data_IF_458266944499
#
_entry.id   IF_458266944499
#
_cell.length_a   1.000
_cell.length_b   1.000
_cell.length_c   1.000
_cell.angle_alpha   90.00
_cell.angle_beta   90.00
_cell.angle_gamma   90.00
#
_symmetry.space_group_name_H-M   'P 1'
#
loop_
_entity.id
_entity.type
_entity.pdbx_description
1 polymer ?
#
# COMPACT_ATOMS: atom_id res chain seq x y z
N UNK A 1 -50.91 10.32 -31.38
CA UNK A 1 -50.19 9.29 -32.21
C UNK A 1 -48.98 10.67 -32.38
N UNK A 2 -47.88 10.45 -31.14
CA UNK A 2 -46.81 11.26 -30.70
C UNK A 2 -46.00 10.25 -29.98
N UNK A 3 -45.04 10.65 -30.27
CA UNK A 3 -43.31 9.85 -30.62
C UNK A 3 -42.88 9.53 -28.85
N UNK A 4 -42.06 8.96 -28.65
CA UNK A 4 -41.40 8.76 -27.73
C UNK A 4 -40.06 9.56 -27.92
N UNK A 5 -39.55 10.06 -27.22
CA UNK A 5 -38.34 11.04 -27.10
C UNK A 5 -37.17 9.99 -26.65
N UNK A 6 -36.29 10.56 -28.30
CA UNK A 6 -34.86 9.91 -27.92
C UNK A 6 -34.34 10.16 -26.91
N UNK A 7 -33.59 9.84 -26.05
CA UNK A 7 -32.89 10.33 -25.23
C UNK A 7 -31.50 9.89 -25.63
N UNK A 8 -30.46 10.43 -25.40
CA UNK A 8 -29.00 10.30 -26.07
C UNK A 8 -28.32 9.16 -25.16
N UNK A 9 -27.54 8.25 -25.66
CA UNK A 9 -26.65 6.98 -25.23
C UNK A 9 -25.97 7.53 -24.34
N UNK A 10 -25.56 7.15 -23.19
CA UNK A 10 -24.64 7.50 -22.30
C UNK A 10 -23.47 6.42 -23.18
N UNK A 11 -22.66 7.42 -23.55
CA UNK A 11 -21.39 6.53 -23.94
C UNK A 11 -20.56 5.72 -23.08
N UNK A 12 -20.48 4.61 -22.85
CA UNK A 12 -19.81 3.71 -21.46
C UNK A 12 -17.95 4.19 -22.11
N UNK A 13 -17.44 4.61 -21.58
CA UNK A 13 -16.15 4.81 -21.60
C UNK A 13 -15.19 3.63 -21.62
N UNK A 14 -15.91 2.28 -20.83
CA UNK A 14 -15.22 0.81 -20.83
C UNK A 14 -16.09 -0.31 -21.61
N UNK A 15 -16.95 0.23 -22.14
CA UNK A 15 -17.34 -0.59 -23.78
C UNK A 15 -16.27 -0.52 -24.98
N UNK A 16 -15.34 -1.37 -24.54
CA UNK A 16 -14.11 -1.65 -25.56
C UNK A 16 -14.56 -2.96 -26.43
N UNK A 17 -14.69 -2.35 -27.47
CA UNK A 17 -14.56 -3.79 -28.52
C UNK A 17 -13.23 -4.37 -28.67
N UNK A 18 -13.23 -5.41 -28.51
CA UNK A 18 -12.54 -6.01 -28.26
C UNK A 18 -11.01 -6.16 -29.78
N UNK A 19 -10.04 -5.47 -29.01
CA UNK A 19 -8.24 -6.06 -29.89
C UNK A 19 -7.71 -6.39 -29.29
N UNK A 20 -7.06 -7.24 -28.66
CA UNK A 20 -5.96 -7.73 -28.03
C UNK A 20 -4.55 -6.73 -28.77
N UNK A 21 -3.67 -6.28 -27.86
CA UNK A 21 -2.37 -6.12 -28.03
C UNK A 21 -1.28 -5.70 -27.00
N UNK A 22 -1.36 -6.80 -26.09
CA UNK A 22 -0.63 -6.59 -24.86
C UNK A 22 0.28 -7.35 -24.89
N UNK A 23 1.79 -7.86 -26.28
CA UNK A 23 2.66 -8.91 -25.88
C UNK A 23 4.37 -7.69 -26.07
N UNK A 24 4.55 -7.16 -24.37
CA UNK A 24 6.29 -6.66 -24.54
C UNK A 24 6.43 -8.31 -24.77
N UNK A 25 7.51 -8.20 -25.88
CA UNK A 25 8.20 -9.27 -26.28
C UNK A 25 9.96 -8.46 -25.71
N UNK A 26 10.61 -9.69 -24.63
CA UNK A 26 11.63 -8.74 -24.24
C UNK A 26 12.76 -9.09 -25.48
N UNK A 27 13.40 -8.97 -26.10
CA UNK A 27 14.60 -8.75 -27.03
C UNK A 27 15.16 -7.77 -26.72
N UNK A 28 16.37 -7.67 -26.39
CA UNK A 28 17.52 -8.16 -26.91
C UNK A 28 18.83 -7.29 -27.12
N UNK A 29 20.42 -7.74 -26.15
CA UNK A 29 20.87 -6.64 -26.65
C UNK A 29 22.09 -6.60 -27.38
N UNK A 30 21.96 -5.24 -27.88
CA UNK A 30 23.68 -5.42 -29.08
C UNK A 30 24.28 -3.52 -28.33
N UNK A 31 25.25 -3.24 -28.24
CA UNK A 31 26.41 -2.59 -28.32
C UNK A 31 26.36 -1.48 -29.27
N UNK A 32 27.37 -0.52 -28.65
CA UNK A 32 27.77 0.79 -29.26
C UNK A 32 28.99 0.49 -30.14
N UNK A 33 29.86 1.16 -31.04
CA UNK A 33 29.78 2.69 -30.19
C UNK A 33 29.83 3.37 -31.91
N UNK A 34 30.45 4.87 -32.09
CA UNK A 34 30.97 5.94 -32.73
C UNK A 34 30.37 6.93 -33.19
N UNK A 35 29.88 8.47 -32.82
CA UNK A 35 31.70 9.05 -32.57
C UNK A 35 31.53 10.51 -32.73
N UNK A 36 32.45 11.47 -32.03
CA UNK A 36 32.89 12.58 -32.86
C UNK A 36 32.10 14.34 -33.16
N UNK A 37 32.34 14.67 -32.01
CA UNK A 37 32.91 16.51 -32.27
C UNK A 37 32.52 17.21 -32.68
N UNK A 38 32.23 18.58 -31.98
CA UNK A 38 32.35 20.03 -32.39
C UNK A 38 31.15 21.06 -32.20
N UNK A 39 31.05 22.10 -32.16
CA UNK A 39 31.81 23.47 -31.73
C UNK A 39 31.08 24.30 -31.19
N UNK A 40 31.73 25.36 -30.59
CA UNK A 40 31.36 26.22 -29.58
C UNK A 40 30.59 27.96 -30.53
N UNK A 41 30.11 28.44 -29.37
CA UNK A 41 29.62 29.47 -29.73
C UNK A 41 29.50 30.58 -28.30
N UNK A 42 30.23 31.61 -27.76
CA UNK A 42 30.04 32.40 -26.86
C UNK A 42 28.77 33.80 -27.62
N UNK A 43 28.23 34.30 -26.49
CA UNK A 43 28.30 35.77 -26.84
C UNK A 43 27.53 35.94 -25.37
N UNK A 44 27.87 37.41 -24.67
CA UNK A 44 27.48 37.90 -23.89
C UNK A 44 26.18 38.47 -23.85
N UNK A 45 25.50 38.82 -22.80
CA UNK A 45 24.80 40.52 -22.81
C UNK A 45 24.52 40.44 -21.07
N UNK A 46 25.11 41.53 -21.02
CA UNK A 46 25.25 42.60 -19.83
C UNK A 46 23.43 43.28 -19.11
N UNK A 47 22.87 43.42 -18.23
CA UNK A 47 22.10 44.15 -17.96
C UNK A 47 21.54 44.18 -16.21
N UNK A 48 22.37 44.68 -16.29
CA UNK A 48 21.59 45.41 -14.39
C UNK A 48 20.49 45.99 -14.60
N UNK A 49 19.34 46.18 -13.25
CA UNK A 49 19.81 47.18 -12.52
C UNK A 49 18.47 46.57 -10.97
N UNK A 50 18.94 46.43 -10.26
CA UNK A 50 17.75 47.01 -9.29
C UNK A 50 16.45 47.52 -9.04
N UNK A 51 15.61 46.79 -8.20
CA UNK A 51 14.51 47.80 -7.59
C UNK A 51 14.25 46.67 -5.94
N UNK A 52 14.13 47.35 -4.98
CA UNK A 52 13.79 47.20 -3.68
C UNK A 52 13.15 46.13 -3.24
N UNK A 53 14.27 45.80 -2.05
CA UNK A 53 13.35 45.80 -0.06
C UNK A 53 11.81 45.37 0.18
N UNK A 54 11.76 44.27 1.13
CA UNK A 54 10.65 43.82 1.75
C UNK A 54 10.33 42.89 2.66
N UNK A 55 10.80 43.01 3.83
CA UNK A 55 10.68 42.52 4.68
C UNK A 55 10.48 40.88 5.27
N UNK A 56 11.69 40.49 6.25
CA UNK A 56 11.38 39.21 6.92
C UNK A 56 9.81 38.85 7.58
N UNK A 57 9.08 37.68 6.97
CA UNK A 57 8.27 37.34 7.39
C UNK A 57 8.62 35.69 7.75
N UNK A 58 9.14 35.76 8.87
CA UNK A 58 9.20 34.44 9.64
C UNK A 58 7.65 33.28 9.26
N UNK A 59 7.33 32.73 8.30
CA UNK A 59 6.60 31.67 8.47
C UNK A 59 7.18 30.90 9.17
N UNK A 60 7.46 30.22 10.03
CA UNK A 60 7.41 29.09 10.48
C UNK A 60 6.68 27.76 10.02
N UNK A 61 7.47 27.10 8.68
CA UNK A 61 7.25 26.41 8.66
C UNK A 61 7.91 25.00 9.71
N UNK A 62 6.47 24.19 10.16
CA UNK A 62 7.39 23.78 11.17
C UNK A 62 8.11 22.01 10.43
N UNK A 63 9.04 22.38 10.24
CA UNK A 63 10.29 21.75 9.49
C UNK A 63 10.48 21.23 10.73
N UNK A 64 9.90 19.62 10.44
CA UNK A 64 10.68 18.45 10.71
C UNK A 64 11.44 18.62 11.77
N UNK A 65 11.77 18.89 13.35
CA UNK A 65 12.57 18.14 14.28
C UNK A 65 12.62 16.54 14.45
N UNK A 66 13.98 16.34 13.17
CA UNK A 66 14.22 15.23 13.20
C UNK A 66 15.08 15.56 14.58
N UNK A 67 14.41 14.89 15.92
CA UNK A 67 14.89 14.77 17.07
C UNK A 67 15.52 13.42 17.12
N UNK A 68 16.81 13.15 17.61
CA UNK A 68 17.85 12.10 17.74
C UNK A 68 17.63 10.68 17.92
N UNK A 69 16.21 10.66 18.29
CA UNK A 69 15.59 8.60 18.48
C UNK A 69 14.16 8.81 18.30
N UNK A 70 13.96 9.75 17.03
CA UNK A 70 12.15 10.02 16.85
C UNK A 70 11.86 10.01 15.66
N UNK A 71 11.32 9.05 15.15
CA UNK A 71 11.23 9.55 13.61
C UNK A 71 9.37 10.32 13.96
N UNK A 72 9.63 11.33 13.75
CA UNK A 72 8.51 12.22 13.20
C UNK A 72 7.48 12.10 12.74
N UNK A 73 6.35 12.74 12.52
CA UNK A 73 5.28 12.13 12.54
C UNK A 73 4.71 11.61 10.80
N UNK A 74 4.48 10.18 10.44
CA UNK A 74 4.66 10.19 9.55
C UNK A 74 3.27 9.07 9.16
N UNK A 75 3.18 8.58 7.73
CA UNK A 75 1.65 7.89 7.78
C UNK A 75 2.18 6.40 7.70
N UNK A 76 1.60 5.24 8.63
CA UNK A 76 1.67 4.06 8.66
C UNK A 76 0.55 3.47 8.26
N UNK A 77 0.41 2.66 7.71
CA UNK A 77 -0.26 1.70 7.72
C UNK A 77 -0.21 0.32 9.08
N UNK A 78 -1.34 -0.22 9.69
CA UNK A 78 -1.24 -1.24 10.14
C UNK A 78 -1.49 -2.26 9.33
N UNK A 79 -0.18 -3.75 9.68
CA UNK A 79 -0.01 -4.96 9.15
C UNK A 79 -0.84 -6.01 9.51
N UNK A 80 -0.36 -5.81 11.16
CA UNK A 80 -0.93 -7.19 11.79
C UNK A 80 -0.66 -6.88 13.44
N UNK A 81 -1.70 -7.94 13.96
CA UNK A 81 -1.40 -7.89 15.41
C UNK A 81 -1.04 -8.70 16.13
N UNK A 82 -0.01 -9.04 16.37
CA UNK A 82 0.44 -10.35 17.47
C UNK A 82 0.59 -10.04 19.04
N UNK A 83 0.44 -11.11 19.95
CA UNK A 83 0.21 -11.12 21.04
C UNK A 83 1.41 -9.83 21.97
N UNK A 84 0.92 -8.87 22.14
CA UNK A 84 1.76 -7.59 22.50
C UNK A 84 2.31 -6.50 21.24
N UNK A 85 2.13 -6.81 20.23
CA UNK A 85 2.90 -5.96 19.12
C UNK A 85 1.88 -5.56 17.80
N UNK A 86 2.41 -4.77 17.46
CA UNK A 86 2.22 -4.17 15.59
C UNK A 86 2.92 -4.10 15.07
N UNK A 87 2.26 -4.36 13.58
CA UNK A 87 3.47 -4.27 12.28
C UNK A 87 2.80 -2.91 11.97
N UNK A 88 3.50 -1.96 11.58
CA UNK A 88 3.25 -0.88 11.01
C UNK A 88 4.11 -0.75 10.09
N UNK A 89 3.62 0.13 8.56
CA UNK A 89 4.61 0.09 7.37
C UNK A 89 4.62 1.33 7.02
N UNK A 90 5.52 2.21 6.83
CA UNK A 90 5.81 3.28 6.72
C UNK A 90 5.67 3.94 5.00
N UNK A 91 4.27 4.43 5.20
CA UNK A 91 3.95 4.18 3.94
C UNK A 91 4.41 6.04 3.06
N UNK A 92 4.99 7.15 3.53
CA UNK A 92 6.06 7.98 3.37
C UNK A 92 7.20 7.74 3.05
N UNK A 93 8.09 6.23 2.77
CA UNK A 93 8.84 6.18 2.16
C UNK A 93 8.79 5.88 1.01
N UNK A 94 10.09 6.38 -0.03
CA UNK A 94 9.64 6.17 -1.20
C UNK A 94 9.38 4.60 -2.06
N UNK A 95 8.68 4.72 -3.00
CA UNK A 95 8.44 3.17 -3.61
C UNK A 95 9.54 2.81 -3.96
N UNK A 96 9.93 1.70 -3.00
CA UNK A 96 11.24 0.99 -4.01
C UNK A 96 11.41 0.82 -5.63
N UNK A 97 12.65 0.98 -6.10
CA UNK A 97 13.02 0.79 -7.49
C UNK A 97 12.92 -0.46 -7.52
N UNK A 98 12.52 -0.49 -9.19
CA UNK A 98 12.81 -1.71 -9.82
C UNK A 98 14.15 -2.21 -9.94
N UNK A 99 14.56 -2.54 -8.44
CA UNK A 99 15.83 -3.44 -8.49
C UNK A 99 15.91 -5.05 -8.11
N UNK A 100 17.24 -5.64 -8.22
CA UNK A 100 16.79 -7.17 -7.87
C UNK A 100 17.62 -6.84 -6.24
N UNK A 101 17.79 -6.04 -5.44
CA UNK A 101 17.81 -5.96 -4.25
C UNK A 101 16.42 -5.46 -3.70
N UNK A 102 15.31 -5.55 -2.54
CA UNK A 102 14.74 -4.58 -2.19
C UNK A 102 15.31 -3.26 -1.72
N UNK A 103 15.43 -2.43 -2.38
CA UNK A 103 15.35 -1.54 -1.55
C UNK A 103 14.43 -1.13 -0.87
N UNK A 104 14.74 -0.24 0.12
CA UNK A 104 14.23 -0.05 1.57
C UNK A 104 12.86 0.55 1.59
N UNK A 105 12.22 0.10 0.61
CA UNK A 105 10.58 0.51 0.27
C UNK A 105 9.67 0.03 0.96
N UNK A 106 9.32 0.47 2.23
CA UNK A 106 8.20 -0.32 3.11
C UNK A 106 9.36 -1.39 4.25
N UNK A 107 10.30 -0.58 5.26
CA UNK A 107 10.27 -1.33 6.45
C UNK A 107 9.38 -1.75 7.19
N UNK A 108 8.94 -2.66 7.37
CA UNK A 108 7.88 -3.30 8.40
C UNK A 108 8.57 -2.88 9.85
N UNK A 109 7.71 -2.06 10.76
CA UNK A 109 8.51 -1.58 11.96
C UNK A 109 7.19 -1.87 12.69
N UNK A 110 8.27 -2.42 13.77
CA UNK A 110 7.10 -3.66 14.93
C UNK A 110 7.03 -2.55 16.20
N UNK A 111 5.86 -2.19 16.49
CA UNK A 111 5.29 -1.09 17.47
C UNK A 111 4.79 -1.99 18.85
N UNK A 112 5.05 -1.54 19.89
CA UNK A 112 4.79 -2.12 21.41
C UNK A 112 3.11 -1.82 20.83
N UNK A 113 2.25 -3.02 21.74
CA UNK A 113 0.70 -2.50 21.53
C UNK A 113 0.07 -2.20 23.07
N UNK A 114 1.33 -2.11 24.18
CA UNK A 114 1.06 -1.65 25.43
C UNK A 114 2.08 -0.66 25.41
N UNK A 115 1.47 0.87 25.50
CA UNK A 115 2.29 1.43 26.08
C UNK A 115 2.44 1.36 27.36
N UNK A 116 4.01 1.10 28.18
CA UNK A 116 3.84 0.75 29.30
C UNK A 116 3.69 2.76 30.10
N UNK A 117 2.37 2.48 30.43
CA UNK A 117 1.96 4.01 30.98
C UNK A 117 2.28 4.21 32.19
N UNK A 118 3.40 3.65 32.64
CA UNK A 118 3.70 3.88 34.16
C UNK A 118 4.49 5.38 33.96
N UNK A 119 5.14 5.85 32.86
CA UNK A 119 5.30 7.45 33.16
C UNK A 119 4.61 8.73 32.30
N UNK A 120 3.16 8.67 31.82
CA UNK A 120 2.54 9.57 31.09
C UNK A 120 1.15 9.25 31.62
N UNK A 121 0.59 10.90 31.90
CA UNK A 121 -1.21 10.38 31.78
C UNK A 121 -1.61 10.62 30.53
N UNK A 122 -1.65 9.77 29.34
CA UNK A 122 -1.78 9.34 28.03
C UNK A 122 -2.79 8.17 28.11
N UNK A 123 -3.45 8.40 29.23
CA UNK A 123 -4.68 6.84 28.67
C UNK A 123 -4.87 6.80 27.28
N UNK A 124 -5.15 8.13 26.58
CA UNK A 124 -5.89 8.32 25.49
C UNK A 124 -5.04 7.42 24.10
N UNK A 125 -3.75 7.52 24.30
CA UNK A 125 -3.03 7.03 23.26
C UNK A 125 -2.92 5.64 23.29
N UNK A 126 -2.56 4.90 24.49
CA UNK A 126 -3.06 3.69 24.68
C UNK A 126 -4.15 2.81 24.27
N UNK A 127 -5.50 3.22 24.82
CA UNK A 127 -6.91 3.31 24.12
C UNK A 127 -7.20 2.77 22.53
N UNK A 128 -6.01 4.36 22.08
CA UNK A 128 -6.49 4.34 20.29
C UNK A 128 -5.50 3.42 19.77
N UNK A 129 -4.84 2.77 20.37
CA UNK A 129 -3.18 2.23 19.79
C UNK A 129 -4.25 0.60 20.18
N UNK A 130 -5.16 0.24 21.25
CA UNK A 130 -5.71 -0.91 21.26
C UNK A 130 -6.81 -1.11 20.26
N UNK A 131 -7.46 0.33 20.25
CA UNK A 131 -8.55 0.22 18.82
C UNK A 131 -8.44 0.21 17.49
N UNK A 132 -6.65 0.07 17.30
CA UNK A 132 -6.16 0.07 15.87
C UNK A 132 -6.44 -1.43 15.06
N UNK A 133 -7.36 -1.82 13.88
CA UNK A 133 -7.56 -2.71 13.34
C UNK A 133 -6.10 -2.87 11.74
N UNK A 134 -5.87 -4.26 11.72
CA UNK A 134 -5.32 -3.99 10.33
C UNK A 134 -5.94 -3.62 9.40
N UNK A 135 -5.07 -2.93 8.44
CA UNK A 135 -5.44 -1.92 7.40
C UNK A 135 -5.59 -0.41 7.69
N UNK A 136 -5.43 -0.22 9.09
CA UNK A 136 -5.91 1.12 9.33
C UNK A 136 -4.51 2.14 8.77
N UNK A 137 -5.13 3.56 8.38
CA UNK A 137 -4.09 4.48 7.93
C UNK A 137 -3.58 5.28 9.10
N UNK A 138 -2.66 5.77 9.54
CA UNK A 138 -2.30 6.37 10.80
C UNK A 138 -1.72 7.20 10.77
N UNK A 139 -1.42 8.43 11.19
CA UNK A 139 -0.23 9.62 11.26
C UNK A 139 0.10 9.34 13.17
N UNK A 140 1.53 8.74 12.56
CA UNK A 140 1.79 8.56 14.26
C UNK A 140 3.60 9.08 14.22
N UNK A 141 4.04 9.30 15.79
CA UNK A 141 4.64 9.69 15.85
C UNK A 141 5.63 8.66 16.85
N UNK A 142 6.98 7.93 16.00
CA UNK A 142 7.33 6.64 16.98
C UNK A 142 8.77 6.78 17.64
N UNK A 143 8.85 6.61 18.49
CA UNK A 143 9.93 6.72 19.85
C UNK A 143 10.78 5.08 19.74
N UNK A 144 11.49 5.28 19.43
CA UNK A 144 12.80 3.60 20.09
C UNK A 144 13.05 3.70 21.60
N UNK A 145 13.22 3.09 21.97
CA UNK A 145 13.33 2.77 23.65
C UNK A 145 15.12 2.67 23.22
N UNK A 146 16.30 3.66 24.47
CA UNK A 146 16.74 4.04 24.14
C UNK A 146 17.71 2.11 24.40
N UNK A 147 18.79 2.29 23.27
CA UNK A 147 19.71 1.40 22.66
C UNK A 147 20.88 0.99 24.39
N UNK A 148 20.99 1.96 25.05
CA UNK A 148 21.86 2.25 26.02
C UNK A 148 21.55 1.28 27.15
N UNK A 149 20.48 0.82 27.45
CA UNK A 149 20.25 0.29 28.47
C UNK A 149 20.11 -1.41 28.62
N UNK A 150 21.38 -1.30 28.17
CA UNK A 150 22.47 -3.24 28.22
C UNK A 150 21.60 -4.19 29.77
N UNK A 151 20.77 -4.22 30.03
CA UNK A 151 20.36 -5.24 30.91
C UNK A 151 20.39 -6.25 30.38
N UNK A 152 21.18 -7.05 31.26
CA UNK A 152 21.56 -8.56 31.11
C UNK A 152 20.21 -9.66 31.01
N UNK A 153 19.43 -9.26 30.38
CA UNK A 153 18.62 -10.09 29.73
C UNK A 153 17.77 -9.76 28.50
N UNK A 154 18.52 -9.49 27.26
CA UNK A 154 18.19 -10.11 25.45
C UNK A 154 18.65 -11.94 25.99
N UNK A 155 17.44 -12.08 26.77
CA UNK A 155 17.40 -13.90 25.87
C UNK A 155 16.57 -13.26 24.67
N UNK A 156 17.10 -14.07 23.53
CA UNK A 156 16.69 -14.34 21.90
C UNK A 156 16.61 -13.22 21.32
N UNK A 157 17.20 -12.40 20.56
CA UNK A 157 17.30 -12.19 19.29
C UNK A 157 16.52 -10.84 18.97
N UNK A 158 15.60 -10.70 19.71
CA UNK A 158 13.92 -9.62 19.43
C UNK A 158 14.58 -8.07 19.64
N UNK A 159 14.39 -7.58 17.86
CA UNK A 159 14.60 -5.93 17.95
C UNK A 159 13.63 -5.37 18.88
N UNK A 160 14.49 -4.44 19.37
CA UNK A 160 13.36 -3.51 19.96
C UNK A 160 12.00 -3.08 19.76
N UNK A 161 11.11 -3.01 20.35
CA UNK A 161 9.87 -2.45 19.73
C UNK A 161 9.81 -0.72 19.79
N UNK A 162 9.54 -0.13 18.90
CA UNK A 162 9.09 1.42 18.66
C UNK A 162 7.93 1.44 19.76
N UNK A 163 7.65 2.91 19.97
CA UNK A 163 6.72 3.07 20.95
C UNK A 163 5.83 4.22 20.22
N UNK A 164 4.55 4.54 20.44
CA UNK A 164 3.69 5.27 19.88
C UNK A 164 3.76 6.60 21.22
N UNK A 165 3.98 7.65 20.45
CA UNK A 165 4.16 8.88 21.21
C UNK A 165 2.55 9.81 20.75
N UNK A 166 2.31 10.03 20.02
CA UNK A 166 1.25 10.51 19.19
C UNK A 166 0.76 9.61 17.81
N UNK A 167 -0.79 9.68 17.96
CA UNK A 167 -1.13 9.19 16.71
C UNK A 167 -2.92 9.77 16.28
N UNK A 168 -2.67 9.83 15.36
CA UNK A 168 -4.04 10.00 14.32
C UNK A 168 -4.68 9.28 13.03
N UNK A 169 -5.84 8.89 13.59
CA UNK A 169 -6.62 7.79 12.02
C UNK A 169 -7.17 8.71 11.34
N UNK A 170 -6.28 8.40 10.08
CA UNK A 170 -6.42 8.79 8.76
C UNK A 170 -7.54 8.27 8.10
N UNK A 171 -7.44 6.49 8.44
CA UNK A 171 -8.23 6.29 7.25
C UNK A 171 -8.67 4.57 7.89
N UNK A 172 -9.92 4.46 8.41
CA UNK A 172 -10.42 3.10 8.56
C UNK A 172 -10.29 2.27 8.11
N UNK A 173 -9.42 1.79 6.99
CA UNK A 173 -9.61 0.70 5.92
C UNK A 173 -8.74 -0.78 6.72
N UNK A 174 -9.55 -1.75 6.43
CA UNK A 174 -9.60 -2.98 7.00
C UNK A 174 -9.00 -3.98 6.52
N UNK A 175 -7.79 -4.59 6.95
CA UNK A 175 -7.00 -5.77 5.86
C UNK A 175 -7.24 -7.16 6.40
N UNK A 176 -7.65 -8.12 5.86
CA UNK A 176 -7.67 -9.39 6.54
C UNK A 176 -7.00 -10.47 5.59
N UNK A 177 -6.14 -11.53 6.32
CA UNK A 177 -5.26 -12.24 6.01
C UNK A 177 -6.01 -13.54 6.15
N UNK A 178 -6.64 -14.30 5.25
CA UNK A 178 -7.35 -15.64 5.61
C UNK A 178 -6.56 -16.68 4.94
N UNK A 179 -6.04 -18.19 5.54
CA UNK A 179 -5.40 -18.97 4.92
C UNK A 179 -6.30 -20.12 5.19
N UNK A 180 -5.63 -21.02 4.19
CA UNK A 180 -6.95 -22.04 3.61
C UNK A 180 -8.29 -22.08 3.55
N UNK A 181 -8.10 -20.60 2.43
CA UNK A 181 -9.65 -20.37 2.32
C UNK A 181 -10.27 -21.08 0.89
N UNK A 182 -11.64 -21.49 1.44
CA UNK A 182 -12.44 -22.86 1.16
C UNK A 182 -14.17 -21.75 1.22
N UNK A 183 -14.82 -22.28 -0.11
CA UNK A 183 -14.44 -22.20 -1.51
C UNK A 183 -13.55 -20.72 -1.84
N UNK A 184 -12.83 -20.55 -2.74
CA UNK A 184 -12.64 -19.45 -3.38
C UNK A 184 -13.30 -19.22 -4.32
N UNK A 185 -13.55 -17.73 -4.14
CA UNK A 185 -14.29 -16.78 -5.33
C UNK A 185 -14.05 -17.64 -6.35
N UNK A 186 -15.10 -17.75 -7.74
CA UNK A 186 -15.27 -17.97 -8.78
C UNK A 186 -14.51 -17.42 -9.86
N UNK A 187 -14.35 -15.62 -9.58
CA UNK A 187 -13.69 -15.16 -10.41
C UNK A 187 -11.82 -14.87 -9.86
N UNK A 188 -11.98 -15.12 -8.57
CA UNK A 188 -9.94 -15.75 -8.41
C UNK A 188 -9.68 -17.12 -9.11
N UNK A 189 -10.65 -18.11 -8.97
CA UNK A 189 -10.28 -19.14 -9.91
C UNK A 189 -9.91 -18.75 -10.90
N UNK A 190 -10.99 -18.02 -11.59
CA UNK A 190 -11.20 -17.56 -12.86
C UNK A 190 -9.79 -17.08 -13.67
N UNK A 191 -9.47 -16.04 -12.64
CA UNK A 191 -8.43 -15.36 -13.12
C UNK A 191 -7.12 -15.31 -12.94
N UNK A 192 -6.92 -17.03 -11.81
CA UNK A 192 -5.75 -17.70 -11.86
C UNK A 192 -5.29 -18.84 -13.24
N UNK A 193 -6.69 -18.78 -13.67
CA UNK A 193 -6.84 -19.74 -14.57
C UNK A 193 -6.22 -19.48 -15.89
N UNK A 194 -7.11 -18.36 -15.84
CA UNK A 194 -6.40 -16.88 -17.29
C UNK A 194 -5.14 -17.06 -16.77
N UNK A 195 -4.60 -16.33 -16.81
CA UNK A 195 -3.19 -16.09 -16.02
C UNK A 195 -2.53 -17.09 -16.32
N UNK A 196 -2.52 -18.39 -15.82
CA UNK A 196 -1.69 -19.72 -15.60
C UNK A 196 -1.83 -20.46 -17.00
N UNK A 197 -3.14 -20.05 -17.90
CA UNK A 197 -3.15 -20.38 -19.51
C UNK A 197 -2.29 -19.79 -20.28
N UNK A 198 -2.05 -18.23 -20.24
CA UNK A 198 -1.41 -17.29 -20.69
C UNK A 198 0.17 -17.46 -20.20
N UNK A 199 0.59 -18.38 -19.34
CA UNK A 199 2.06 -18.06 -18.81
C UNK A 199 2.80 -16.73 -17.72
N UNK A 200 1.06 -16.23 -17.60
CA UNK A 200 1.37 -14.86 -16.37
C UNK A 200 1.64 -15.54 -14.89
N UNK A 201 2.77 -14.63 -14.33
CA UNK A 201 2.60 -15.34 -12.86
C UNK A 201 1.51 -14.39 -12.24
N UNK A 202 0.43 -13.74 -13.16
CA UNK A 202 -0.14 -12.61 -12.22
C UNK A 202 -1.58 -12.62 -12.93
N UNK A 203 -2.66 -12.33 -12.78
CA UNK A 203 -3.92 -12.03 -13.15
C UNK A 203 -4.59 -11.09 -12.66
N UNK A 204 -5.37 -9.98 -13.12
CA UNK A 204 -6.22 -9.42 -12.48
C UNK A 204 -8.02 -9.50 -12.69
N UNK A 205 -8.62 -8.33 -12.14
CA UNK A 205 -10.19 -8.15 -12.93
C UNK A 205 -10.51 -7.61 -11.61
N UNK A 206 -11.92 -6.52 -12.07
CA UNK A 206 -12.66 -5.95 -11.92
C UNK A 206 -13.67 -6.65 -11.45
N UNK A 207 -14.20 -6.87 -10.56
CA UNK A 207 -15.74 -7.46 -9.95
C UNK A 207 -16.99 -6.50 -9.96
N UNK A 208 -17.98 -6.50 -10.24
CA UNK A 208 -18.88 -5.89 -10.17
C UNK A 208 -20.12 -6.22 -9.39
N UNK A 209 -21.17 -5.47 -8.84
CA UNK A 209 -22.41 -5.75 -8.20
C UNK A 209 -23.61 -6.63 -9.26
N UNK A 210 -24.76 -6.49 -8.90
CA UNK A 210 -26.27 -6.79 -9.61
C UNK A 210 -26.62 -6.15 -10.31
N UNK A 211 -25.84 -4.84 -10.32
CA UNK A 211 -26.75 -4.04 -11.29
C UNK A 211 -25.71 -3.78 -12.28
N UNK A 212 -24.31 -3.65 -12.50
CA UNK A 212 -23.27 -3.71 -13.14
C UNK A 212 -22.10 -2.75 -12.85
N UNK A 213 -22.40 -2.24 -11.43
CA UNK A 213 -21.45 -1.20 -11.08
C UNK A 213 -20.00 -1.76 -10.33
N UNK A 214 -18.81 -1.45 -10.68
CA UNK A 214 -17.48 -1.79 -10.33
C UNK A 214 -18.09 -2.14 -8.30
N UNK A 215 -17.70 -2.99 -8.12
CA UNK A 215 -17.66 -2.97 -6.55
C UNK A 215 -16.29 -3.47 -5.79
N UNK A 216 -14.98 -4.36 -7.19
CA UNK A 216 -13.40 -4.56 -6.07
C UNK A 216 -12.71 -4.50 -7.00
N UNK A 217 -11.37 -5.12 -6.97
CA UNK A 217 -10.68 -5.43 -7.84
C UNK A 217 -10.05 -6.31 -7.07
N UNK A 218 -9.83 -7.40 -7.87
CA UNK A 218 -9.23 -8.81 -7.37
C UNK A 218 -7.95 -8.97 -8.42
N UNK A 219 -6.87 -9.20 -7.26
CA UNK A 219 -5.80 -10.00 -8.22
C UNK A 219 -5.84 -10.99 -7.73
N UNK A 220 -4.76 -11.57 -8.61
CA UNK A 220 -4.01 -13.05 -8.25
C UNK A 220 -2.59 -13.63 -8.53
N UNK A 221 -2.18 -13.76 -8.23
CA UNK A 221 -0.56 -13.96 -7.76
C UNK A 221 0.35 -15.49 -7.75
N UNK A 222 0.47 -16.18 -8.49
CA UNK A 222 0.68 -17.48 -8.75
C UNK A 222 2.37 -17.56 -7.69
N UNK A 223 2.11 -18.16 -6.57
CA UNK A 223 3.13 -19.09 -5.57
C UNK A 223 4.03 -20.12 -6.52
N UNK A 224 5.04 -19.30 -7.41
CA UNK A 224 5.58 -19.93 -8.10
C UNK A 224 7.34 -20.55 -7.42
N UNK A 225 7.04 -21.39 -6.70
CA UNK A 225 8.35 -22.13 -5.99
C UNK A 225 8.50 -21.78 -4.25
N UNK A 226 8.90 -21.32 -3.69
CA UNK A 226 9.51 -21.66 -2.11
C UNK A 226 9.40 -20.29 -1.73
N UNK A 227 8.61 -19.52 -2.53
CA UNK A 227 7.97 -18.15 -1.56
C UNK A 227 6.48 -18.46 -1.05
N UNK A 228 6.18 -17.46 -0.03
CA UNK A 228 5.31 -17.81 0.59
C UNK A 228 5.05 -15.90 1.08
N UNK A 229 4.15 -15.71 -0.33
CA UNK A 229 3.55 -14.52 -0.94
C UNK A 229 2.56 -14.29 0.15
N UNK A 230 1.87 -14.98 0.75
CA UNK A 230 0.55 -15.03 1.70
C UNK A 230 1.68 -14.54 3.06
N UNK A 231 2.54 -14.74 3.31
CA UNK A 231 3.08 -14.89 4.38
C UNK A 231 4.28 -13.49 4.50
N UNK A 232 4.23 -13.01 3.05
CA UNK A 232 5.16 -11.74 2.76
C UNK A 232 4.13 -10.39 2.78
N UNK A 233 3.10 -10.67 2.10
CA UNK A 233 1.93 -9.44 2.47
C UNK A 233 1.31 -9.42 3.97
N UNK A 234 1.78 -10.48 4.84
CA UNK A 234 1.08 -10.57 6.34
C UNK A 234 1.83 -9.52 6.76
N UNK A 235 3.40 -9.71 6.88
CA UNK A 235 4.32 -9.03 7.27
C UNK A 235 4.76 -7.80 6.82
N UNK A 236 4.27 -7.58 5.75
CA UNK A 236 4.97 -6.14 4.87
C UNK A 236 6.34 -5.91 4.10
N UNK A 237 6.83 -7.33 4.14
CA UNK A 237 7.99 -7.51 3.35
C UNK A 237 7.29 -7.91 1.93
N UNK A 238 6.34 -8.07 1.12
CA UNK A 238 5.91 -7.28 0.06
C UNK A 238 5.08 -6.23 0.35
N UNK A 239 4.71 -5.49 -0.32
CA UNK A 239 3.63 -4.47 0.38
C UNK A 239 2.51 -4.69 -0.76
N UNK A 240 1.19 -4.30 0.01
CA UNK A 240 -0.21 -4.15 -0.57
C UNK A 240 -0.19 -2.70 -1.21
N UNK A 241 0.63 -1.75 -0.67
CA UNK A 241 -0.01 -0.61 -1.00
C UNK A 241 0.00 -0.08 -2.42
N UNK A 242 0.68 -0.41 -3.43
CA UNK A 242 0.79 -0.14 -4.55
C UNK A 242 -0.48 -0.57 -5.31
N UNK A 243 -1.04 -1.35 -4.92
CA UNK A 243 -2.32 -2.29 -5.61
C UNK A 243 -3.68 -1.28 -4.89
N UNK A 244 -3.60 -0.68 -3.71
CA UNK A 244 -4.54 -0.39 -2.83
C UNK A 244 -4.49 1.27 -3.61
N UNK A 245 -2.88 1.99 -3.53
CA UNK A 245 -2.84 2.66 -4.46
C UNK A 245 -3.66 3.02 -5.29
N UNK A 246 -3.16 2.57 -5.98
CA UNK A 246 -3.67 1.97 -7.59
C UNK A 246 -5.34 2.12 -7.86
N UNK A 247 -6.17 1.53 -6.81
CA UNK A 247 -7.48 1.46 -6.76
C UNK A 247 -8.12 2.70 -5.76
N UNK A 248 -7.38 3.57 -5.40
CA UNK A 248 -7.90 4.99 -4.76
C UNK A 248 -7.12 6.19 -6.09
N UNK A 249 -6.79 5.48 -6.74
CA UNK A 249 -6.23 7.13 -7.94
C UNK A 249 -7.18 6.93 -8.69
N UNK A 250 -8.62 6.01 -8.62
CA UNK A 250 -9.69 5.65 -9.60
C UNK A 250 -10.80 5.94 -8.85
N UNK A 251 -10.70 6.30 -7.86
CA UNK A 251 -11.55 5.91 -6.78
C UNK A 251 -11.78 7.50 -6.30
N UNK A 252 -12.69 7.84 -4.80
CA UNK A 252 -12.43 8.55 -3.69
C UNK A 252 -11.74 8.21 -2.98
N UNK A 253 -11.64 8.49 -1.92
CA UNK A 253 -10.73 7.96 -0.17
C UNK A 253 -10.84 7.52 0.42
N UNK A 254 -12.09 6.42 0.44
CA UNK A 254 -13.24 6.15 1.54
C UNK A 254 -12.24 4.79 1.94
N UNK A 255 -12.70 4.01 3.35
CA UNK A 255 -12.11 3.19 3.67
C UNK A 255 -12.45 1.74 2.51
N UNK A 256 -11.26 1.26 2.45
CA UNK A 256 -11.35 0.32 1.95
C UNK A 256 -11.25 -1.26 2.62
N UNK A 257 -12.04 -2.11 2.60
CA UNK A 257 -11.79 -3.72 2.97
C UNK A 257 -10.45 -4.63 1.65
N UNK A 258 -9.67 -4.68 2.07
CA UNK A 258 -9.01 -6.07 1.41
C UNK A 258 -8.95 -7.30 2.07
N UNK A 259 -8.81 -8.20 1.27
CA UNK A 259 -8.86 -9.48 1.74
C UNK A 259 -8.05 -10.12 1.18
N UNK A 260 -7.08 -10.91 1.38
CA UNK A 260 -5.73 -11.46 1.15
C UNK A 260 -6.26 -12.94 1.81
N UNK A 261 -6.29 -13.74 0.47
CA UNK A 261 -7.01 -15.33 0.73
C UNK A 261 -6.23 -16.17 -0.28
N UNK A 262 -5.56 -17.24 0.50
CA UNK A 262 -4.63 -18.75 0.31
C UNK A 262 -5.82 -20.07 -0.05
N UNK A 263 -6.05 -20.69 -0.82
CA UNK A 263 -6.94 -22.27 -1.31
C UNK A 263 -5.69 -22.82 -0.22
N UNK A 264 -6.35 -23.89 0.04
CA UNK A 264 -5.52 -24.72 1.06
C UNK A 264 -4.42 -25.82 -0.38
N UNK A 265 -4.70 -25.29 -1.33
CA UNK A 265 -3.23 -26.02 -2.11
C UNK A 265 -2.67 -25.21 -2.45
N UNK A 266 -2.54 -24.21 -2.20
CA UNK A 266 -1.47 -22.91 -1.85
C UNK A 266 -1.07 -22.61 -3.34
N UNK A 267 -1.75 -22.87 -4.53
CA UNK A 267 -1.75 -22.66 -6.20
C UNK A 267 -1.38 -21.15 -6.24
N UNK A 268 -2.20 -20.08 -5.60
CA UNK A 268 -2.14 -18.63 -5.86
C UNK A 268 -1.95 -17.99 -4.61
N UNK A 269 -1.82 -16.34 -4.39
CA UNK A 269 -2.48 -15.83 -3.68
C UNK A 269 -3.63 -14.87 -3.63
N UNK A 270 -4.55 -14.29 -3.52
CA UNK A 270 -5.91 -13.51 -4.10
C UNK A 270 -5.96 -12.71 -2.85
N UNK A 271 -5.88 -11.31 -3.58
CA UNK A 271 -5.37 -10.01 -2.97
C UNK A 271 -7.11 -9.66 -3.74
N UNK A 272 -7.83 -9.34 -2.88
CA UNK A 272 -9.10 -9.22 -3.39
C UNK A 272 -9.69 -7.37 -2.06
N UNK A 273 -9.76 -6.33 -2.88
CA UNK A 273 -10.24 -5.11 -2.28
C UNK A 273 -11.36 -4.67 -2.96
N UNK A 274 -12.36 -4.42 -1.71
CA UNK A 274 -13.30 -4.29 -1.69
C UNK A 274 -13.69 -2.84 -1.72
N UNK A 275 -14.49 -1.61 -2.92
CA UNK A 275 -14.16 -0.47 -2.85
C UNK A 275 -14.75 0.38 -1.51
N UNK A 276 -16.04 -0.63 -0.78
CA UNK A 276 -16.46 0.03 0.22
C UNK A 276 -16.34 -0.99 1.36
N UNK A 277 -15.86 -0.47 2.45
CA UNK A 277 -15.51 -1.52 3.56
C UNK A 277 -16.77 -2.08 4.42
N UNK A 278 -17.61 -1.26 4.54
CA UNK A 278 -19.10 -2.16 4.49
C UNK A 278 -19.87 -2.06 4.09
N UNK A 279 -19.49 -2.44 2.47
CA UNK A 279 -20.43 -2.38 1.57
C UNK A 279 -20.66 -3.80 0.98
N UNK A 280 -21.82 -4.51 0.34
CA UNK A 280 -22.53 -5.77 0.14
C UNK A 280 -21.25 -6.93 -0.14
N UNK A 281 -20.29 -6.49 -1.26
CA UNK A 281 -19.41 -7.49 -1.07
C UNK A 281 -18.36 -7.70 0.09
N UNK A 282 -17.90 -6.18 1.02
CA UNK A 282 -17.03 -6.74 2.25
C UNK A 282 -17.84 -7.66 3.05
N UNK A 283 -19.17 -7.13 3.37
CA UNK A 283 -19.83 -8.29 4.23
C UNK A 283 -19.95 -9.74 3.37
N UNK A 284 -20.15 -9.99 2.56
CA UNK A 284 -20.05 -11.45 2.28
C UNK A 284 -18.82 -11.97 2.13
N UNK A 285 -17.87 -11.61 1.59
CA UNK A 285 -16.65 -12.00 2.17
C UNK A 285 -16.61 -12.13 3.19
N UNK A 286 -16.61 -11.77 4.09
CA UNK A 286 -16.77 -11.88 5.89
C UNK A 286 -17.68 -12.80 6.59
N UNK A 287 -18.59 -12.52 5.76
CA UNK A 287 -19.98 -14.03 5.95
C UNK A 287 -19.08 -15.15 5.67
N UNK A 288 -18.39 -15.15 4.72
CA UNK A 288 -17.98 -16.45 3.87
C UNK A 288 -16.96 -17.04 4.56
N UNK A 289 -16.21 -16.22 5.27
CA UNK A 289 -14.61 -16.89 5.59
C UNK A 289 -14.37 -16.91 7.48
N UNK A 290 -15.39 -15.76 7.72
CA UNK A 290 -15.18 -15.12 9.61
C UNK A 290 -16.03 -15.57 10.30
#
# INVERSE_FOLDING_TARGET
MDEPDDEPDAVDPWAGDGDDDWVETADGATTDPDGTAADAGSADAAGAEDVADGSTGAGSDPAASTDADGLGPRRYRVLDRADGSLVFVDLDTPEPGPGPEPDEGFEPVRVAADSDAADRDDESVADAVAELEPGYVVTATLRWPDSTAGGDGAADGDSPLARVESLTVERESRYRFIDDAEPMFEAARDAWRDANAAGDGMGSRVTRDTDGEPNGALYVFGEAGARDLFGEFRSGTTPLEPLVERVNDDLDDDPREVFVLRPPDGAFVAVYIAFEKDGLLARTVRDTYL
#
